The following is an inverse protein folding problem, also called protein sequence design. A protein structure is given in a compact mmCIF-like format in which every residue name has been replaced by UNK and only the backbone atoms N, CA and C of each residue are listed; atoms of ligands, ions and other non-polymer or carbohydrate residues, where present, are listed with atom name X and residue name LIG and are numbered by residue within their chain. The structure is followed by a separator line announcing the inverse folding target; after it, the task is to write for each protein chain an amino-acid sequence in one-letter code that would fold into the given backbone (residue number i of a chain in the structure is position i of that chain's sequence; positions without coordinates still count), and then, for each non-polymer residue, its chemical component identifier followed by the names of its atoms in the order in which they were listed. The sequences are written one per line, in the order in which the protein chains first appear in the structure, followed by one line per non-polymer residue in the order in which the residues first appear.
data_IF_600508901492
#
_entry.id   IF_600508901492
#
_cell.length_a   1.000
_cell.length_b   1.000
_cell.length_c   1.000
_cell.angle_alpha   90.00
_cell.angle_beta   90.00
_cell.angle_gamma   90.00
#
_symmetry.space_group_name_H-M   'P 1'
#
loop_
_entity.id
_entity.type
_entity.pdbx_description
1 polymer ?
#
# COMPACT_ATOMS: atom_id res chain seq x y z
N UNK A 1 -5.74 -0.35 27.83
CA UNK A 1 -5.69 0.71 27.27
C UNK A 1 -4.15 0.42 26.00
N UNK A 2 -4.16 0.35 25.05
CA UNK A 2 -3.00 0.47 23.71
C UNK A 2 -3.56 1.46 23.06
N UNK A 3 -2.25 2.39 23.42
CA UNK A 3 -1.90 3.71 22.94
C UNK A 3 -1.50 3.49 21.37
N UNK A 4 -2.59 3.62 20.23
CA UNK A 4 -1.96 3.47 18.92
C UNK A 4 -1.63 4.91 18.80
N UNK A 5 -0.34 5.06 17.78
CA UNK A 5 0.50 6.23 17.53
C UNK A 5 -0.07 6.51 15.94
N UNK A 6 -0.60 7.13 15.18
CA UNK A 6 -0.99 7.18 14.20
C UNK A 6 -0.08 8.57 13.05
N UNK A 7 1.51 8.19 12.80
CA UNK A 7 1.54 9.58 11.63
C UNK A 7 0.63 9.00 9.89
N UNK A 8 1.42 10.24 8.88
CA UNK A 8 0.82 9.68 8.34
C UNK A 8 1.46 10.95 6.92
N UNK A 9 2.25 10.54 6.06
CA UNK A 9 3.13 10.88 4.99
C UNK A 9 2.19 11.04 3.98
N UNK A 10 1.74 12.28 3.10
CA UNK A 10 1.42 12.81 2.11
C UNK A 10 1.83 11.91 0.52
N UNK A 11 0.55 11.93 -0.26
CA UNK A 11 1.09 10.86 -1.74
C UNK A 11 0.69 12.00 -2.34
N UNK A 12 1.33 12.31 -3.85
CA UNK A 12 1.19 13.42 -4.48
C UNK A 12 1.15 12.69 -6.19
N UNK A 13 0.12 13.07 -6.71
CA UNK A 13 0.37 12.84 -7.91
C UNK A 13 1.18 13.88 -8.96
N UNK A 14 1.25 13.25 -10.05
CA UNK A 14 2.23 14.13 -10.89
C UNK A 14 1.90 15.79 -11.32
N UNK A 15 0.23 15.96 -11.27
CA UNK A 15 0.57 17.32 -10.77
C UNK A 15 0.53 18.06 -9.44
N UNK A 16 1.00 17.70 -8.86
CA UNK A 16 1.42 18.17 -7.08
C UNK A 16 -0.01 18.09 -6.47
N UNK A 17 -1.20 17.54 -7.07
CA UNK A 17 -1.95 17.27 -6.29
C UNK A 17 -2.35 16.12 -5.37
N UNK A 18 -2.89 16.33 -3.68
CA UNK A 18 -3.01 15.02 -3.30
C UNK A 18 -3.89 13.91 -3.47
N UNK A 19 -2.89 12.70 -3.76
CA UNK A 19 -3.67 11.75 -3.89
C UNK A 19 -3.95 10.84 -2.63
N UNK A 20 -3.13 10.75 -1.62
CA UNK A 20 -3.97 10.08 -0.71
C UNK A 20 -2.72 10.42 1.28
N UNK A 21 -2.81 9.74 1.71
CA UNK A 21 -2.12 9.40 2.69
C UNK A 21 -1.56 8.06 2.98
N UNK A 22 -0.42 7.41 3.23
CA UNK A 22 0.02 6.68 3.93
C UNK A 22 -0.05 6.74 5.29
N UNK A 23 -0.30 5.91 6.05
CA UNK A 23 -1.06 5.67 7.39
C UNK A 23 0.17 4.73 8.15
N UNK A 24 1.06 5.32 9.00
CA UNK A 24 2.10 4.54 9.77
C UNK A 24 1.31 4.23 10.55
N UNK A 25 1.47 3.29 11.09
CA UNK A 25 1.05 2.64 12.26
C UNK A 25 2.40 2.24 13.61
N UNK A 26 2.02 2.80 14.44
CA UNK A 26 3.34 2.76 15.44
C UNK A 26 3.15 2.11 17.00
N UNK A 27 2.97 0.78 16.92
CA UNK A 27 2.36 0.15 18.45
C UNK A 27 3.68 -0.31 19.06
N UNK A 28 4.63 0.00 18.22
CA UNK A 28 6.21 -0.38 19.05
C UNK A 28 7.61 -1.08 17.82
N UNK A 29 7.23 -2.05 17.00
CA UNK A 29 8.11 -1.90 15.78
C UNK A 29 7.58 -2.77 14.85
N UNK A 30 6.43 -2.61 14.09
CA UNK A 30 5.78 -2.79 13.08
C UNK A 30 4.93 -1.31 12.60
N UNK A 31 4.96 -1.13 11.17
CA UNK A 31 4.61 -0.35 10.36
C UNK A 31 3.22 -0.93 10.14
N UNK A 32 2.45 -1.58 9.96
CA UNK A 32 1.43 -2.66 9.85
C UNK A 32 0.08 -1.72 10.58
N UNK A 33 -1.05 -2.18 9.66
CA UNK A 33 -2.14 -2.25 10.76
C UNK A 33 -1.96 -3.20 12.11
N UNK A 34 -2.56 -2.77 13.14
CA UNK A 34 -1.78 -3.68 14.34
C UNK A 34 -3.14 -4.82 14.14
N UNK A 35 -2.00 -6.25 14.49
CA UNK A 35 -2.58 -7.36 14.33
C UNK A 35 -3.09 -7.71 15.85
N UNK A 36 -4.70 -8.36 15.43
CA UNK A 36 -5.43 -8.02 16.51
C UNK A 36 -5.42 -10.10 16.76
N UNK A 37 -5.23 -10.28 18.30
CA UNK A 37 -5.49 -11.56 18.61
C UNK A 37 -6.60 -12.14 18.11
N UNK A 38 -7.05 -12.97 16.55
CA UNK A 38 -7.19 -14.35 16.87
C UNK A 38 -9.24 -13.97 16.71
N UNK A 39 -9.52 -12.82 17.11
CA UNK A 39 -11.38 -13.16 16.58
C UNK A 39 -12.09 -11.79 16.24
N UNK A 40 -12.64 -12.32 14.81
CA UNK A 40 -13.71 -11.32 14.53
C UNK A 40 -14.31 -10.55 14.91
N UNK A 41 -14.55 -10.51 16.35
CA UNK A 41 -14.93 -9.47 17.14
C UNK A 41 -13.91 -8.21 17.58
N UNK A 42 -12.67 -8.70 17.27
CA UNK A 42 -11.91 -7.60 17.52
C UNK A 42 -11.44 -6.92 16.43
N UNK A 43 -11.19 -7.59 15.20
CA UNK A 43 -11.14 -7.08 14.26
C UNK A 43 -12.55 -5.98 13.76
N UNK A 44 -13.73 -6.61 14.11
CA UNK A 44 -14.54 -5.56 13.85
C UNK A 44 -14.62 -4.53 14.70
N UNK A 45 -13.97 -4.33 16.30
CA UNK A 45 -14.24 -3.68 16.90
C UNK A 45 -13.03 -2.43 16.71
N UNK A 46 -11.50 -2.79 16.32
CA UNK A 46 -11.18 -1.86 15.47
C UNK A 46 -11.49 -1.36 13.90
N UNK A 47 -11.81 -1.70 13.27
CA UNK A 47 -12.52 -1.59 12.18
C UNK A 47 -13.22 -0.21 12.32
N UNK A 48 -14.49 -0.41 13.68
CA UNK A 48 -15.23 0.40 14.70
C UNK A 48 -14.71 1.60 14.66
N UNK A 49 -13.75 1.50 15.61
CA UNK A 49 -12.76 2.51 16.06
C UNK A 49 -12.01 3.23 15.22
N UNK A 50 -11.61 3.14 14.19
CA UNK A 50 -11.00 3.43 13.13
C UNK A 50 -11.88 3.85 12.10
N UNK A 51 -13.23 3.61 12.21
CA UNK A 51 -14.14 4.31 11.46
C UNK A 51 -14.71 5.67 11.98
N UNK A 52 -14.99 5.04 13.34
CA UNK A 52 -15.52 6.30 14.55
C UNK A 52 -14.56 7.05 14.89
N UNK A 53 -13.06 7.12 15.02
CA UNK A 53 -12.05 7.92 14.41
C UNK A 53 -12.01 8.41 13.27
N UNK A 54 -13.13 8.36 11.98
CA UNK A 54 -13.02 8.49 10.80
C UNK A 54 -11.89 8.77 10.03
N UNK A 55 -11.60 7.93 9.20
CA UNK A 55 -10.68 7.43 7.87
C UNK A 55 -10.62 9.16 7.37
N UNK A 56 -11.78 9.75 6.97
CA UNK A 56 -12.00 10.69 6.64
C UNK A 56 -11.18 11.62 7.21
N UNK A 57 -11.19 11.83 8.83
CA UNK A 57 -10.31 13.31 9.71
C UNK A 57 -9.17 12.84 9.56
N UNK A 58 -8.28 11.27 8.97
CA UNK A 58 -7.08 11.23 8.68
C UNK A 58 -6.65 11.43 7.47
N UNK A 59 -7.24 10.97 6.56
CA UNK A 59 -7.21 11.23 5.00
C UNK A 59 -7.81 12.58 4.38
N UNK A 60 -8.74 13.17 5.03
CA UNK A 60 -9.56 14.13 4.04
C UNK A 60 -10.42 13.37 3.07
N UNK A 61 -9.86 14.41 2.25
CA UNK A 61 -10.51 13.88 0.94
C UNK A 61 -10.45 12.79 0.04
N UNK A 62 -8.58 12.29 0.17
CA UNK A 62 -7.71 11.86 -0.03
C UNK A 62 -8.42 9.96 0.13
N UNK A 63 -7.20 9.54 -0.29
CA UNK A 63 -7.46 7.84 0.30
C UNK A 63 -6.56 7.07 1.19
N UNK A 64 -6.49 6.73 2.12
CA UNK A 64 -5.65 5.92 3.34
C UNK A 64 -4.90 4.87 2.59
N UNK A 65 -3.61 4.86 2.53
CA UNK A 65 -2.84 3.80 2.34
C UNK A 65 -2.33 3.07 3.45
N UNK A 66 -2.86 1.98 3.59
CA UNK A 66 -2.56 1.02 4.96
C UNK A 66 -1.61 -0.27 5.03
N UNK A 67 -0.55 -0.32 5.34
CA UNK A 67 0.20 -1.72 5.39
C UNK A 67 -0.76 -3.05 6.34
N UNK A 68 -1.22 -4.43 5.22
CA UNK A 68 -1.21 -4.89 6.05
C UNK A 68 -0.58 -6.28 6.37
N UNK A 69 -1.17 -6.71 7.64
CA UNK A 69 -0.09 -7.86 7.63
C UNK A 69 -0.19 -9.21 6.67
N UNK A 70 0.35 -10.14 6.63
CA UNK A 70 -0.27 -11.43 5.63
C UNK A 70 -1.44 -12.09 6.22
N UNK A 71 -1.24 -12.67 7.65
CA UNK A 71 -2.44 -12.73 8.24
C UNK A 71 -3.64 -11.82 8.10
N UNK A 72 -3.95 -10.82 8.24
CA UNK A 72 -4.94 -9.47 7.93
C UNK A 72 -5.43 -9.84 6.53
N UNK A 73 -4.60 -9.60 5.40
CA UNK A 73 -4.85 -9.92 4.12
C UNK A 73 -5.47 -11.30 3.73
N UNK A 74 -5.10 -12.38 4.32
CA UNK A 74 -5.67 -13.66 4.06
C UNK A 74 -6.96 -13.88 5.09
N UNK A 75 -7.21 -12.92 5.44
CA UNK A 75 -8.41 -13.08 6.66
C UNK A 75 -9.30 -12.26 5.75
N UNK A 76 -9.15 -11.34 5.16
CA UNK A 76 -9.84 -10.42 4.15
C UNK A 76 -10.31 -8.94 5.05
N UNK A 77 -9.08 -8.73 6.07
CA UNK A 77 -9.52 -7.73 7.00
C UNK A 77 -9.92 -6.53 6.11
N UNK A 78 -9.08 -6.32 5.24
CA UNK A 78 -9.39 -4.99 4.17
C UNK A 78 -10.73 -4.90 3.90
N UNK A 79 -11.11 -6.09 3.35
CA UNK A 79 -12.77 -5.53 2.50
C UNK A 79 -13.85 -5.26 4.14
N UNK A 80 -13.34 -4.82 5.11
CA UNK A 80 -14.01 -4.78 5.88
C UNK A 80 -14.06 -2.85 5.94
N UNK A 81 -13.08 -2.30 5.39
CA UNK A 81 -13.27 -0.40 4.76
C UNK A 81 -13.86 -0.30 3.56
N UNK A 82 -14.44 0.48 3.22
CA UNK A 82 -14.94 0.95 1.90
C UNK A 82 -13.62 1.15 1.15
N UNK A 83 -13.96 0.45 -0.19
CA UNK A 83 -12.83 0.74 -1.08
C UNK A 83 -12.34 1.73 -1.65
N UNK A 84 -13.45 2.38 -1.81
CA UNK A 84 -12.64 3.88 -2.44
C UNK A 84 -12.10 4.89 -1.40
N UNK A 85 -12.06 4.74 -0.28
CA UNK A 85 -11.04 5.01 0.76
C UNK A 85 -9.85 4.56 1.04
N UNK A 86 -9.60 3.44 0.84
CA UNK A 86 -8.35 2.72 1.67
C UNK A 86 -7.77 1.87 0.49
N UNK A 87 -6.21 2.03 0.12
CA UNK A 87 -5.74 1.48 -0.83
C UNK A 87 -4.87 0.35 0.18
N UNK A 88 -4.86 -0.78 -0.06
CA UNK A 88 -3.97 -1.94 0.43
C UNK A 88 -2.59 -2.19 0.08
N UNK A 89 -2.09 -1.88 1.12
CA UNK A 89 -0.33 -1.94 0.68
C UNK A 89 -0.01 -3.32 1.48
N UNK A 90 0.89 -4.05 0.41
CA UNK A 90 1.36 -5.04 0.90
C UNK A 90 3.31 -4.45 1.09
N UNK A 91 3.57 -5.29 2.20
CA UNK A 91 4.71 -5.20 2.50
C UNK A 91 5.99 -5.89 1.89
N UNK A 92 6.93 -5.14 1.72
CA UNK A 92 8.18 -6.27 0.52
C UNK A 92 8.41 -8.02 1.24
N UNK A 93 8.40 -8.02 2.65
CA UNK A 93 8.73 -9.00 3.39
C UNK A 93 7.29 -9.74 3.66
N UNK A 94 6.53 -9.83 2.98
CA UNK A 94 5.34 -10.86 2.64
C UNK A 94 5.80 -11.96 1.54
N UNK A 95 5.43 -13.07 2.31
CA UNK A 95 5.38 -13.89 1.02
C UNK A 95 4.40 -14.52 0.22
N UNK A 96 4.33 -14.13 -1.26
CA UNK A 96 3.65 -14.16 -2.18
C UNK A 96 2.63 -15.51 -2.43
N UNK A 97 2.77 -16.29 -1.18
CA UNK A 97 2.31 -17.71 -1.52
C UNK A 97 1.00 -17.36 -1.58
N UNK A 98 -0.14 -18.78 -2.21
CA UNK A 98 -1.44 -19.25 -2.81
C UNK A 98 -2.40 -18.14 -2.32
N UNK A 99 -2.13 -18.38 -0.35
CA UNK A 99 -3.39 -17.45 0.25
C UNK A 99 -3.07 -16.25 0.25
N UNK A 100 -2.52 -15.89 0.38
CA UNK A 100 -2.16 -14.35 -0.39
C UNK A 100 -2.59 -13.79 -1.37
N UNK A 101 -1.66 -14.31 -2.53
CA UNK A 101 -2.25 -14.00 -3.83
C UNK A 101 -4.01 -14.22 -4.51
N UNK A 102 -4.50 -15.12 -3.65
CA UNK A 102 -5.86 -15.17 -3.89
C UNK A 102 -6.95 -14.33 -3.28
N UNK A 103 -6.05 -14.47 -1.72
CA UNK A 103 -6.86 -12.89 -0.90
C UNK A 103 -6.71 -11.50 -1.67
N UNK A 104 -5.48 -11.32 -2.19
CA UNK A 104 -5.32 -10.15 -3.45
C UNK A 104 -6.16 -10.00 -4.47
N UNK A 105 -6.12 -11.17 -4.95
CA UNK A 105 -7.20 -11.13 -6.31
C UNK A 105 -8.47 -10.84 -6.36
N UNK A 106 -9.42 -11.81 -5.03
CA UNK A 106 -9.95 -11.44 -4.16
C UNK A 106 -10.94 -10.04 -4.31
N UNK A 107 -9.88 -9.53 -3.36
CA UNK A 107 -9.96 -7.95 -2.94
C UNK A 107 -9.73 -7.06 -4.79
N UNK A 108 -9.16 -7.21 -4.92
CA UNK A 108 -8.90 -6.94 -6.83
C UNK A 108 -10.38 -6.83 -7.25
N UNK A 109 -10.75 -7.81 -7.62
CA UNK A 109 -11.94 -8.34 -7.97
C UNK A 109 -13.02 -7.23 -7.31
N UNK A 110 -13.34 -7.55 -5.91
CA UNK A 110 -14.00 -6.50 -5.44
C UNK A 110 -13.93 -4.70 -5.28
N UNK A 111 -12.88 -4.28 -6.58
CA UNK A 111 -12.87 -2.91 -6.64
C UNK A 111 -11.77 -2.25 -5.81
N UNK A 112 -11.34 -3.16 -4.85
CA UNK A 112 -9.90 -2.68 -3.60
C UNK A 112 -8.65 -2.62 -4.64
N UNK A 113 -7.82 -1.39 -4.50
CA UNK A 113 -6.94 -0.85 -5.07
C UNK A 113 -5.41 -1.40 -4.28
N UNK A 114 -5.16 -2.41 -4.90
CA UNK A 114 -3.73 -3.46 -4.25
C UNK A 114 -2.47 -2.56 -4.51
N UNK A 115 -1.40 -2.09 -3.74
CA UNK A 115 -0.44 -1.33 -3.66
C UNK A 115 0.89 -2.39 -3.12
N UNK A 116 1.73 -2.66 -3.85
CA UNK A 116 2.98 -3.46 -3.51
C UNK A 116 3.85 -2.84 -3.47
N UNK A 117 4.99 -2.28 -2.06
CA UNK A 117 5.85 -1.42 -0.98
C UNK A 117 6.78 -2.26 -1.08
N UNK A 118 7.98 -1.16 -1.33
CA UNK A 118 9.21 -1.31 -1.57
C UNK A 118 9.33 -2.69 -2.54
N UNK A 119 9.14 -2.43 -3.58
CA UNK A 119 9.24 -3.59 -4.46
C UNK A 119 10.54 -3.70 -4.91
N UNK A 120 10.56 -5.05 -4.81
CA UNK A 120 11.82 -5.67 -5.77
C UNK A 120 11.48 -7.03 -6.34
N UNK A 121 11.75 -6.85 -8.08
CA UNK A 121 11.25 -7.73 -8.88
C UNK A 121 11.93 -9.13 -8.23
N UNK A 122 10.71 -10.18 -8.45
CA UNK A 122 11.18 -11.55 -8.17
C UNK A 122 10.01 -12.46 -8.66
N UNK A 123 10.47 -13.51 -9.53
CA UNK A 123 9.74 -14.26 -9.85
C UNK A 123 8.22 -14.86 -9.38
N UNK A 124 8.64 -14.86 -8.41
CA UNK A 124 7.46 -15.19 -7.69
C UNK A 124 6.30 -14.38 -6.99
N UNK A 125 6.58 -12.92 -7.52
CA UNK A 125 5.37 -11.67 -7.40
C UNK A 125 4.88 -12.09 -8.61
N UNK A 126 5.05 -12.74 -9.49
CA UNK A 126 4.18 -12.65 -10.59
C UNK A 126 2.45 -12.29 -10.27
N UNK A 127 2.23 -13.14 -9.28
CA UNK A 127 0.81 -13.55 -8.82
C UNK A 127 0.04 -12.08 -8.11
N UNK A 128 1.06 -11.26 -6.95
CA UNK A 128 0.84 -10.09 -7.07
C UNK A 128 0.67 -8.92 -7.37
N UNK A 129 1.90 -9.06 -8.48
CA UNK A 129 1.55 -7.69 -10.11
C UNK A 129 0.42 -7.97 -10.63
N UNK A 130 -0.40 -9.56 -10.85
CA UNK A 130 -1.59 -9.21 -12.26
C UNK A 130 -2.48 -8.30 -11.30
N UNK A 131 -2.12 -8.82 -9.23
CA UNK A 131 -3.64 -8.01 -8.97
C UNK A 131 -3.39 -6.20 -8.25
N UNK A 132 -1.72 -5.55 -8.62
CA UNK A 132 -1.86 -4.39 -8.09
C UNK A 132 -1.85 -3.37 -9.15
N UNK A 133 -2.90 -2.28 -8.67
CA UNK A 133 -3.09 -1.21 -9.04
C UNK A 133 -1.51 -0.46 -9.11
N UNK A 134 -1.16 -0.36 -8.24
CA UNK A 134 -0.03 0.58 -7.95
C UNK A 134 1.23 -0.30 -7.53
N UNK A 135 2.43 -0.12 -7.99
CA UNK A 135 3.61 -0.28 -7.75
C UNK A 135 4.72 0.74 -6.98
N UNK A 136 5.27 0.67 -5.74
CA UNK A 136 5.90 1.70 -4.97
C UNK A 136 7.29 1.17 -5.09
N UNK A 137 8.26 2.19 -5.44
CA UNK A 137 9.61 2.28 -5.96
C UNK A 137 10.65 3.44 -5.00
N UNK A 138 11.63 2.36 -4.12
CA UNK A 138 12.36 3.19 -3.24
C UNK A 138 13.43 3.81 -4.27
N UNK A 139 13.41 5.07 -4.74
CA UNK A 139 14.46 5.81 -5.58
C UNK A 139 15.70 5.62 -5.28
N UNK A 140 16.36 5.47 -3.66
CA UNK A 140 17.44 5.30 -3.46
C UNK A 140 18.04 4.01 -3.10
N UNK A 141 17.17 2.91 -2.93
CA UNK A 141 17.67 1.75 -2.70
C UNK A 141 17.55 1.17 -4.32
N UNK A 142 16.77 1.59 -4.89
CA UNK A 142 16.69 0.71 -6.64
C UNK A 142 17.72 1.71 -7.62
N UNK A 143 18.76 0.86 -7.95
CA UNK A 143 19.54 1.16 -8.60
C UNK A 143 18.93 1.55 -10.60
N UNK A 144 19.00 2.68 -10.86
CA UNK A 144 18.70 3.21 -12.42
C UNK A 144 18.48 1.97 -13.62
N UNK A 145 19.52 1.18 -13.24
CA UNK A 145 20.10 0.58 -14.76
C UNK A 145 18.98 -0.75 -14.59
N UNK A 146 18.92 -0.79 -13.03
CA UNK A 146 17.44 -2.20 -12.97
C UNK A 146 15.98 -1.52 -12.75
N UNK A 147 15.82 -0.31 -12.99
CA UNK A 147 14.32 0.25 -12.43
C UNK A 147 13.76 0.58 -13.87
N UNK A 148 14.93 1.48 -14.69
CA UNK A 148 14.48 1.47 -16.10
C UNK A 148 13.66 0.35 -16.77
N UNK A 149 14.44 -0.53 -16.77
CA UNK A 149 14.27 -2.04 -17.84
C UNK A 149 12.82 -2.55 -16.96
N UNK A 150 12.61 -2.14 -15.68
CA UNK A 150 11.64 -2.80 -14.54
C UNK A 150 10.28 -1.96 -15.00
N UNK A 151 10.16 -0.82 -14.86
CA UNK A 151 9.53 0.02 -15.55
C UNK A 151 8.52 -0.18 -16.86
N UNK A 152 9.38 -0.48 -18.05
CA UNK A 152 9.48 -0.78 -19.39
C UNK A 152 8.75 -2.11 -19.04
N UNK A 153 8.94 -3.18 -18.37
CA UNK A 153 8.42 -4.17 -18.67
C UNK A 153 6.60 -4.27 -17.79
N UNK A 154 6.62 -3.45 -16.94
CA UNK A 154 5.26 -3.84 -16.28
C UNK A 154 4.63 -2.67 -16.72
N UNK A 155 4.91 -1.47 -17.23
CA UNK A 155 4.52 -0.68 -18.20
C UNK A 155 3.20 -1.29 -19.28
N UNK A 156 1.81 -1.30 -19.68
CA UNK A 156 0.88 -1.06 -20.30
C UNK A 156 0.20 -1.89 -19.33
N UNK A 157 -0.17 -2.76 -18.22
CA UNK A 157 -0.88 -3.21 -17.21
C UNK A 157 -2.01 -2.63 -16.68
N UNK A 158 -1.84 -1.28 -17.02
CA UNK A 158 -2.74 -0.03 -16.07
C UNK A 158 -2.49 0.06 -14.84
N UNK A 159 -1.16 -0.67 -14.19
CA UNK A 159 -0.31 -0.08 -13.04
C UNK A 159 0.03 0.99 -12.99
N UNK A 160 -0.16 1.59 -11.91
CA UNK A 160 0.19 3.09 -11.63
C UNK A 160 1.82 2.87 -11.18
N UNK A 161 2.80 3.66 -10.87
CA UNK A 161 3.95 3.72 -10.26
C UNK A 161 4.04 4.95 -9.28
N UNK A 162 4.79 4.18 -8.29
CA UNK A 162 4.96 5.62 -6.89
C UNK A 162 6.58 5.51 -6.82
N UNK A 163 6.88 7.19 -6.67
CA UNK A 163 8.35 7.07 -6.63
C UNK A 163 8.56 7.40 -4.67
N UNK A 164 9.25 6.59 -4.25
CA UNK A 164 9.55 7.09 -2.85
C UNK A 164 10.61 7.56 -2.43
N UNK A 165 10.92 8.41 -1.61
CA UNK A 165 12.04 9.07 -0.59
C UNK A 165 12.59 9.98 -1.76
N UNK A 166 11.45 10.65 -2.29
CA UNK A 166 11.69 11.93 -3.42
C UNK A 166 11.75 12.87 -2.24
N UNK A 167 13.51 13.37 -2.25
CA UNK A 167 13.34 15.22 -1.20
C UNK A 167 13.69 16.24 -1.74
N UNK A 168 14.30 15.70 -3.05
CA UNK A 168 14.44 17.08 -3.88
C UNK A 168 13.71 16.90 -4.92
N UNK A 169 14.09 18.38 -5.43
CA UNK A 169 13.38 19.15 -6.85
C UNK A 169 13.57 18.33 -7.86
N UNK A 170 15.29 18.22 -7.88
CA UNK A 170 15.89 17.15 -9.05
C UNK A 170 15.13 15.66 -9.27
N UNK A 171 15.24 15.15 -7.94
CA UNK A 171 14.24 13.79 -8.02
C UNK A 171 13.30 13.62 -8.18
N UNK A 172 12.39 14.90 -8.03
CA UNK A 172 10.82 14.53 -8.58
C UNK A 172 11.18 15.07 -10.23
N UNK A 173 11.79 15.81 -10.08
CA UNK A 173 12.06 16.28 -12.11
C UNK A 173 12.03 14.72 -12.76
N UNK A 174 13.42 13.79 -12.24
CA UNK A 174 13.99 13.03 -12.24
C UNK A 174 12.57 11.75 -12.54
N UNK A 175 11.74 11.36 -11.52
CA UNK A 175 10.32 10.48 -11.07
C UNK A 175 9.93 10.71 -12.17
N UNK A 176 9.38 11.83 -12.70
CA UNK A 176 8.69 12.14 -13.26
C UNK A 176 8.67 11.84 -14.60
N UNK A 177 10.44 12.04 -15.26
CA UNK A 177 10.99 11.56 -16.54
C UNK A 177 10.72 10.24 -16.80
N UNK A 178 10.93 9.60 -15.69
CA UNK A 178 11.06 8.05 -15.38
C UNK A 178 9.50 7.30 -15.80
N UNK A 179 8.34 8.40 -15.69
CA UNK A 179 7.03 7.55 -15.89
C UNK A 179 6.75 7.71 -14.61
N UNK A 180 7.14 8.16 -13.53
CA UNK A 180 5.79 7.70 -12.40
C UNK A 180 5.04 9.02 -12.17
#
# INVERSE_FOLDING_TARGET
CMDVFLARQPIFRKNRSLLGYELLFRDGLSNAFPDIDGTEATSRVLSNSFFSMGIEQVSGEGRAFVNFTRDLLVERVPMMFPRDRVVVEILEDIEPDDEVVEACREMAENGYLIALDDFLFRPEMAGLIQTAGIIKFDLMATPLDTLEPLLRKLSGNGIEFLAEKVETHEEFDYALDMGF
#
